data_IF_038898504754
#
_entry.id   IF_038898504754
#
_cell.length_a   1.000
_cell.length_b   1.000
_cell.length_c   1.000
_cell.angle_alpha   90.00
_cell.angle_beta   90.00
_cell.angle_gamma   90.00
#
_symmetry.space_group_name_H-M   'P 1'
#
loop_
_entity.id
_entity.type
_entity.pdbx_description
1 polymer ?
#
# COMPACT_ATOMS: atom_id res chain seq x y z
N UNK A 1 -52.20 2.13 50.87
CA UNK A 1 -51.99 1.35 49.42
C UNK A 1 -51.47 3.34 48.65
N UNK A 2 -51.07 3.52 47.98
CA UNK A 2 -49.93 2.70 47.60
C UNK A 2 -48.76 3.71 46.75
N UNK A 3 -47.30 3.20 47.04
CA UNK A 3 -46.24 4.41 46.28
C UNK A 3 -46.14 4.75 44.97
N UNK A 4 -45.24 5.81 44.30
CA UNK A 4 -44.97 6.21 43.36
C UNK A 4 -45.45 6.46 42.48
N UNK A 5 -45.32 7.31 41.09
CA UNK A 5 -43.92 7.73 40.45
C UNK A 5 -43.72 9.18 39.38
N UNK A 6 -43.24 10.06 40.36
CA UNK A 6 -42.02 10.59 39.31
C UNK A 6 -42.21 10.23 37.72
N UNK A 7 -41.70 11.47 37.49
CA UNK A 7 -40.91 11.64 35.77
C UNK A 7 -41.67 10.93 34.38
N UNK A 8 -41.64 11.93 33.29
CA UNK A 8 -41.54 11.27 31.83
C UNK A 8 -40.32 13.02 31.19
N UNK A 9 -39.35 12.72 31.08
CA UNK A 9 -37.57 13.33 31.06
C UNK A 9 -37.67 13.21 29.64
N UNK A 10 -38.73 12.80 28.43
CA UNK A 10 -37.92 12.10 27.55
C UNK A 10 -38.53 13.04 26.21
N UNK A 11 -38.77 13.87 26.35
CA UNK A 11 -38.90 15.15 25.25
C UNK A 11 -38.24 15.85 25.09
N UNK A 12 -37.58 16.76 26.12
CA UNK A 12 -36.20 17.43 26.14
C UNK A 12 -35.31 16.56 26.09
N UNK A 13 -34.67 15.01 26.24
CA UNK A 13 -33.46 14.38 26.07
C UNK A 13 -33.54 13.99 24.36
N UNK A 14 -34.67 13.90 23.44
CA UNK A 14 -34.96 13.60 22.48
C UNK A 14 -34.31 15.00 21.35
N UNK A 15 -34.44 16.54 21.44
CA UNK A 15 -33.93 17.45 20.98
C UNK A 15 -32.49 17.73 21.11
N UNK A 16 -31.69 17.32 22.24
CA UNK A 16 -30.44 17.89 22.30
C UNK A 16 -29.57 16.74 21.73
N UNK A 17 -30.17 15.70 21.82
CA UNK A 17 -29.51 14.30 21.05
C UNK A 17 -29.10 14.89 19.29
N UNK A 18 -30.89 15.33 18.99
CA UNK A 18 -30.23 15.14 17.51
C UNK A 18 -29.62 16.39 17.28
N UNK A 19 -29.41 17.52 17.50
CA UNK A 19 -28.68 18.50 17.61
C UNK A 19 -26.69 18.56 17.34
N UNK A 20 -26.63 17.28 18.21
CA UNK A 20 -25.16 17.06 18.26
C UNK A 20 -24.83 15.94 17.09
N UNK A 21 -25.62 15.93 16.66
CA UNK A 21 -25.57 14.20 15.46
C UNK A 21 -24.59 14.97 13.91
N UNK A 22 -25.23 15.74 13.69
CA UNK A 22 -25.09 16.85 12.40
C UNK A 22 -23.54 17.23 12.57
N UNK A 23 -23.11 17.81 13.76
CA UNK A 23 -22.15 18.61 14.02
C UNK A 23 -20.56 17.89 13.55
N UNK A 24 -21.04 16.39 14.26
CA UNK A 24 -19.61 15.59 14.54
C UNK A 24 -19.51 14.82 13.00
N UNK A 25 -20.46 15.39 11.92
CA UNK A 25 -19.87 14.67 10.48
C UNK A 25 -18.86 15.33 9.38
N UNK A 26 -19.17 16.41 10.24
CA UNK A 26 -17.56 17.29 9.41
C UNK A 26 -16.24 16.90 9.68
N UNK A 27 -15.91 16.95 10.99
CA UNK A 27 -14.71 16.37 11.17
C UNK A 27 -14.05 15.44 10.91
N UNK A 28 -15.28 14.31 10.81
CA UNK A 28 -14.59 12.98 10.38
C UNK A 28 -13.88 12.82 8.58
N UNK A 29 -14.98 13.65 7.81
CA UNK A 29 -14.10 14.27 6.14
C UNK A 29 -13.26 14.76 6.28
N UNK A 30 -12.74 15.92 7.52
CA UNK A 30 -11.62 16.62 7.05
C UNK A 30 -10.59 15.86 7.70
N UNK A 31 -10.56 15.02 9.24
CA UNK A 31 -9.86 14.16 9.78
C UNK A 31 -9.65 12.72 8.59
N UNK A 32 -10.30 12.44 7.78
CA UNK A 32 -9.64 11.22 6.68
C UNK A 32 -9.31 11.82 5.55
N UNK A 33 -9.85 13.08 5.24
CA UNK A 33 -8.63 13.81 3.78
C UNK A 33 -7.55 14.02 4.73
N UNK A 34 -7.25 14.61 5.83
CA UNK A 34 -5.98 14.83 6.74
C UNK A 34 -5.45 14.38 6.20
N UNK A 35 -5.86 12.32 6.61
CA UNK A 35 -4.84 11.37 6.80
C UNK A 35 -4.85 11.05 5.59
N UNK A 36 -5.07 11.08 4.92
CA UNK A 36 -5.07 10.69 3.26
C UNK A 36 -3.59 11.48 2.09
N UNK A 37 -3.79 12.56 2.76
CA UNK A 37 -2.88 13.88 2.08
C UNK A 37 -1.88 14.29 2.73
N UNK A 38 -1.81 13.64 4.21
CA UNK A 38 -0.79 14.12 4.98
C UNK A 38 0.68 12.55 5.09
N UNK A 39 0.53 11.62 4.32
CA UNK A 39 1.18 10.39 4.21
C UNK A 39 1.78 10.17 3.11
N UNK A 40 1.90 10.73 1.71
CA UNK A 40 2.62 10.40 0.62
C UNK A 40 4.03 10.84 1.29
N UNK A 41 4.55 9.51 2.05
CA UNK A 41 5.82 9.81 1.67
C UNK A 41 6.65 9.45 0.56
N UNK A 42 7.93 9.61 0.76
CA UNK A 42 8.44 9.42 -0.69
C UNK A 42 8.44 7.86 -1.25
N UNK A 43 8.31 6.83 -0.19
CA UNK A 43 8.26 5.52 -0.36
C UNK A 43 6.88 5.34 -0.32
N UNK A 44 6.16 5.50 -0.31
CA UNK A 44 4.62 5.54 -0.40
C UNK A 44 4.04 5.29 -2.00
N UNK A 45 5.16 6.60 -2.59
CA UNK A 45 5.01 7.17 -3.90
C UNK A 45 5.58 6.13 -4.93
N UNK A 46 6.52 5.81 -4.22
CA UNK A 46 7.64 4.47 -4.88
C UNK A 46 6.43 3.75 -5.12
N UNK A 47 6.02 2.96 -3.64
CA UNK A 47 5.07 1.70 -3.63
C UNK A 47 4.36 1.62 -4.77
N UNK A 48 3.36 2.90 -4.97
CA UNK A 48 2.52 3.09 -6.11
C UNK A 48 2.89 2.84 -7.46
N UNK A 49 4.27 4.05 -7.83
CA UNK A 49 4.34 3.32 -8.93
C UNK A 49 5.16 1.80 -9.11
N UNK A 50 5.36 1.08 -8.11
CA UNK A 50 5.63 0.10 -8.55
C UNK A 50 4.72 -0.73 -8.97
N UNK A 51 3.04 -0.35 -7.82
CA UNK A 51 2.58 -1.43 -8.00
C UNK A 51 2.17 -1.19 -9.25
N UNK A 52 1.79 0.04 -9.90
CA UNK A 52 0.89 0.49 -11.39
C UNK A 52 1.88 0.09 -12.05
N UNK A 53 3.30 -0.37 -12.53
CA UNK A 53 4.31 -0.58 -13.49
C UNK A 53 3.63 -1.94 -13.62
N UNK A 54 3.70 -2.59 -12.40
CA UNK A 54 3.40 -4.32 -12.60
C UNK A 54 1.88 -4.45 -12.68
N UNK A 55 0.59 -3.70 -12.51
CA UNK A 55 -0.46 -4.28 -12.88
C UNK A 55 -0.82 -3.66 -14.58
N UNK A 56 -0.25 -3.00 -15.03
CA UNK A 56 -0.02 -2.30 -16.23
C UNK A 56 -0.18 -3.87 -16.95
N UNK A 57 1.14 -5.17 -17.21
CA UNK A 57 1.56 -5.58 -17.45
C UNK A 57 0.42 -7.29 -17.42
N UNK A 58 0.38 -7.08 -15.69
CA UNK A 58 -0.52 -8.08 -15.13
C UNK A 58 -1.83 -8.42 -15.74
N UNK A 59 -2.76 -6.96 -15.41
CA UNK A 59 -4.05 -7.25 -16.31
C UNK A 59 -4.49 -7.66 -17.77
N UNK A 60 -3.78 -7.10 -18.26
CA UNK A 60 -3.76 -7.91 -19.73
C UNK A 60 -3.47 -9.31 -19.42
N UNK A 61 -2.58 -10.11 -19.04
CA UNK A 61 -2.21 -11.38 -18.64
C UNK A 61 -3.59 -12.17 -18.32
N UNK A 62 -4.24 -11.22 -17.60
CA UNK A 62 -5.18 -11.91 -16.88
C UNK A 62 -5.43 -12.61 -15.54
N UNK A 63 -4.16 -11.82 -14.99
CA UNK A 63 -2.83 -11.93 -13.60
C UNK A 63 -3.98 -11.00 -12.73
N UNK A 64 -3.98 -11.58 -11.11
CA UNK A 64 -4.95 -10.65 -10.31
C UNK A 64 -3.51 -9.86 -10.12
N UNK A 65 -4.39 -8.24 -9.87
CA UNK A 65 -3.22 -7.01 -9.59
C UNK A 65 -2.73 -6.76 -8.20
N UNK A 66 -1.68 -6.45 -7.93
CA UNK A 66 -0.87 -6.58 -6.82
C UNK A 66 -1.20 -5.09 -5.65
N UNK A 67 -2.37 -5.49 -5.14
CA UNK A 67 -2.63 -4.33 -4.18
C UNK A 67 -1.03 -3.77 -3.19
N UNK A 68 -1.51 -2.31 -3.19
CA UNK A 68 -0.62 -1.63 -2.01
C UNK A 68 0.07 -2.43 -1.13
N UNK A 69 -0.59 -3.09 0.00
CA UNK A 69 -0.50 -3.56 1.24
C UNK A 69 0.80 -5.19 0.65
N UNK A 70 0.19 -5.59 -0.28
CA UNK A 70 0.87 -6.60 -0.55
C UNK A 70 2.43 -6.11 -0.89
N UNK A 71 2.80 -5.15 -1.59
CA UNK A 71 3.72 -4.06 -1.96
C UNK A 71 4.58 -3.97 -1.04
N UNK A 72 3.94 -3.01 0.23
CA UNK A 72 4.40 -2.94 1.42
C UNK A 72 5.43 -4.37 2.04
N UNK A 73 4.61 -5.81 2.67
CA UNK A 73 5.37 -6.40 2.90
C UNK A 73 6.62 -7.00 1.96
N UNK A 74 6.55 -6.89 0.77
CA UNK A 74 7.44 -6.90 0.13
C UNK A 74 8.85 -6.51 0.20
N UNK A 75 8.53 -5.13 -0.17
CA UNK A 75 9.43 -3.71 0.67
C UNK A 75 9.38 -3.37 1.97
N UNK A 76 9.02 -4.59 2.66
CA UNK A 76 9.19 -3.88 4.09
C UNK A 76 10.92 -4.27 4.61
N UNK A 77 11.78 -4.90 4.19
CA UNK A 77 12.66 -5.09 4.58
C UNK A 77 13.96 -4.45 3.42
N UNK A 78 13.50 -3.57 2.98
CA UNK A 78 14.24 -2.89 1.65
C UNK A 78 14.25 -1.32 2.57
N UNK A 79 15.51 -0.27 2.42
CA UNK A 79 15.54 0.36 3.26
C UNK A 79 14.71 1.38 1.60
N UNK A 80 14.62 2.74 2.40
CA UNK A 80 13.90 3.34 1.41
C UNK A 80 14.78 4.17 0.46
N UNK A 81 16.04 4.26 0.20
CA UNK A 81 16.72 4.76 -0.55
C UNK A 81 17.52 3.55 -1.75
N UNK A 82 17.43 2.43 -1.25
CA UNK A 82 17.21 1.27 -2.41
C UNK A 82 16.06 1.32 -3.22
N UNK A 83 14.81 1.78 -2.66
CA UNK A 83 13.97 1.50 -3.46
C UNK A 83 14.06 2.87 -4.68
N UNK A 84 14.87 3.74 -4.94
CA UNK A 84 15.80 4.36 -5.76
C UNK A 84 16.21 3.52 -6.73
N UNK A 85 17.17 3.36 -6.44
CA UNK A 85 18.04 2.78 -6.78
C UNK A 85 17.63 1.21 -7.89
N UNK A 86 16.27 0.77 -6.84
CA UNK A 86 15.61 -0.25 -7.84
C UNK A 86 14.61 0.07 -8.67
N UNK A 87 13.73 1.16 -8.39
CA UNK A 87 13.61 2.02 -9.69
C UNK A 87 14.33 2.34 -11.08
N UNK A 88 15.49 2.01 -10.80
CA UNK A 88 16.54 2.90 -11.73
C UNK A 88 16.77 1.72 -13.06
N UNK A 89 17.20 0.40 -12.29
CA UNK A 89 17.31 -0.83 -13.12
C UNK A 89 16.29 -1.10 -13.82
N UNK A 90 15.04 -0.91 -12.79
CA UNK A 90 13.76 -1.99 -13.36
C UNK A 90 13.30 -0.79 -14.45
N UNK A 91 13.28 0.08 -14.30
CA UNK A 91 12.93 1.23 -15.78
C UNK A 91 13.90 1.22 -16.95
N UNK A 92 15.17 0.78 -17.02
CA UNK A 92 16.37 0.73 -17.74
C UNK A 92 15.89 -0.69 -17.92
N UNK A 93 15.52 -1.67 -17.75
CA UNK A 93 15.27 -3.32 -18.27
C UNK A 93 13.78 -3.29 -19.42
N UNK A 94 14.41 -3.89 -20.24
CA UNK A 94 13.68 -4.49 -21.39
C UNK A 94 12.31 -4.66 -20.92
N UNK A 95 12.30 -5.74 -19.36
CA UNK A 95 11.35 -6.08 -18.82
C UNK A 95 10.88 -5.87 -17.70
N UNK A 96 10.61 -4.75 -17.11
CA UNK A 96 9.92 -3.89 -15.91
C UNK A 96 9.59 -5.29 -14.79
N UNK A 97 8.97 -6.05 -15.34
CA UNK A 97 8.51 -7.12 -14.07
C UNK A 97 9.15 -8.55 -13.92
N UNK A 98 10.01 -8.80 -15.09
CA UNK A 98 10.90 -9.61 -14.73
C UNK A 98 12.44 -9.47 -13.88
N UNK A 99 12.74 -8.27 -14.19
CA UNK A 99 13.99 -7.60 -13.15
C UNK A 99 13.24 -7.22 -12.23
N UNK A 100 12.23 -7.06 -11.59
CA UNK A 100 11.57 -6.54 -10.30
C UNK A 100 11.57 -7.81 -9.44
N UNK A 101 11.10 -8.60 -10.08
CA UNK A 101 10.95 -10.19 -9.34
C UNK A 101 12.31 -10.78 -9.40
N UNK A 102 13.38 -10.62 -9.92
CA UNK A 102 14.52 -10.92 -9.97
C UNK A 102 15.08 -10.45 -8.57
N UNK A 103 15.07 -8.68 -8.38
CA UNK A 103 16.18 -8.09 -8.13
C UNK A 103 15.18 -8.49 -6.54
N UNK A 104 14.59 -8.44 -5.89
CA UNK A 104 13.63 -8.90 -5.00
C UNK A 104 14.12 -9.86 -3.63
N UNK A 105 14.19 -10.71 -4.72
CA UNK A 105 14.51 -12.06 -4.55
C UNK A 105 15.80 -12.30 -3.74
N UNK A 106 16.20 -12.34 -2.96
CA UNK A 106 17.62 -12.69 -1.97
C UNK A 106 18.74 -13.54 -2.32
N UNK A 107 17.51 -14.95 -3.22
CA UNK A 107 18.83 -15.66 -3.90
C UNK A 107 19.16 -15.60 -4.77
N UNK A 108 19.01 -14.68 -5.39
CA UNK A 108 19.64 -14.26 -6.86
C UNK A 108 21.03 -13.65 -6.33
N UNK A 109 21.26 -12.94 -5.18
CA UNK A 109 22.30 -12.00 -4.92
C UNK A 109 23.11 -12.84 -4.53
N UNK A 110 23.31 -14.25 -4.37
CA UNK A 110 24.03 -14.99 -3.77
C UNK A 110 25.58 -15.12 -4.92
N UNK A 111 26.50 -15.29 -4.34
CA UNK A 111 27.74 -15.86 -4.89
C UNK A 111 28.05 -17.06 -6.45
N UNK A 112 27.16 -18.30 -5.83
CA UNK A 112 26.82 -18.96 -6.90
C UNK A 112 25.78 -18.82 -7.57
N UNK A 113 24.82 -17.86 -7.04
CA UNK A 113 23.79 -17.02 -8.33
C UNK A 113 24.46 -16.56 -9.40
N UNK A 114 25.18 -15.42 -8.60
CA UNK A 114 26.48 -14.91 -9.85
C UNK A 114 26.92 -15.73 -10.74
N UNK A 115 27.66 -16.80 -10.28
CA UNK A 115 28.30 -18.10 -11.33
C UNK A 115 27.34 -18.65 -11.67
N UNK A 116 26.49 -19.14 -11.41
CA UNK A 116 25.29 -19.28 -12.19
C UNK A 116 25.04 -18.83 -13.64
N UNK A 117 24.92 -17.48 -13.11
CA UNK A 117 24.22 -16.31 -14.22
C UNK A 117 25.92 -16.28 -16.22
N UNK A 118 26.82 -16.59 -14.73
CA UNK A 118 27.82 -16.28 -15.86
C UNK A 118 28.52 -17.35 -16.20
N UNK A 119 27.99 -18.49 -15.73
CA UNK A 119 28.22 -19.66 -16.81
C UNK A 119 27.07 -20.06 -17.22
N UNK A 120 25.92 -19.49 -17.47
CA UNK A 120 25.11 -19.73 -18.46
C UNK A 120 24.97 -18.95 -19.72
N UNK A 121 25.84 -17.87 -19.34
CA UNK A 121 26.47 -17.02 -20.76
C UNK A 121 27.58 -17.32 -21.27
N UNK A 122 28.26 -18.10 -20.94
CA UNK A 122 29.26 -19.04 -21.49
C UNK A 122 28.91 -20.44 -22.46
N UNK A 123 27.70 -20.93 -22.14
CA UNK A 123 27.80 -21.99 -22.65
C UNK A 123 26.87 -21.74 -23.58
N UNK A 124 26.27 -20.43 -23.91
CA UNK A 124 25.09 -20.74 -25.45
C UNK A 124 26.13 -19.07 -26.30
N UNK A 125 27.41 -19.61 -26.06
CA UNK A 125 28.63 -18.80 -27.34
C UNK A 125 29.19 -20.17 -28.15
#
# INVERSE_FOLDING_TARGET
MDLRRATEPAHFIAYVCRYTITYMQHIGSNLRKALNTSKETERGELMRYFCDRLNTTRVPDGLPPVAMGRMGKLLQKIPTKDLYYLKRICDDAPNFSKKFWWEINPKNHTEEAKKKSAAKFKDSR
#
